data_IF_161532394461
#
_entry.id   IF_161532394461
#
_cell.length_a   1.000
_cell.length_b   1.000
_cell.length_c   1.000
_cell.angle_alpha   90.00
_cell.angle_beta   90.00
_cell.angle_gamma   90.00
#
_symmetry.space_group_name_H-M   'P 1'
#
loop_
_entity.id
_entity.type
_entity.pdbx_description
1 polymer ?
#
# COMPACT_ATOMS: atom_id res chain seq x y z
N UNK A 1 11.05 12.41 27.75
CA UNK A 1 10.72 13.48 26.82
C UNK A 1 11.23 13.07 25.43
N UNK A 2 10.40 12.34 25.05
CA UNK A 2 11.12 11.84 23.39
C UNK A 2 10.59 12.65 22.50
N UNK A 3 11.37 13.70 22.08
CA UNK A 3 11.03 14.51 20.77
C UNK A 3 11.48 13.78 19.46
N UNK A 4 10.15 13.31 19.19
CA UNK A 4 9.91 12.44 18.20
C UNK A 4 10.61 13.76 16.44
N UNK A 5 11.61 13.16 16.32
CA UNK A 5 11.89 13.98 14.94
C UNK A 5 10.85 13.75 13.63
N UNK A 6 9.89 14.74 13.51
CA UNK A 6 9.08 15.18 12.05
C UNK A 6 10.07 15.40 11.37
N UNK A 7 9.83 14.32 10.24
CA UNK A 7 10.57 14.27 8.84
C UNK A 7 9.33 14.78 8.27
N UNK A 8 9.55 15.69 7.62
CA UNK A 8 8.75 16.76 6.37
C UNK A 8 8.95 15.14 4.88
N UNK A 9 9.54 14.22 5.14
CA UNK A 9 9.58 13.17 4.11
C UNK A 9 8.13 12.90 3.87
N UNK A 10 7.54 12.72 2.71
CA UNK A 10 5.71 12.48 2.67
C UNK A 10 5.73 10.52 2.88
N UNK A 11 4.38 10.53 3.56
CA UNK A 11 4.40 9.55 4.16
C UNK A 11 3.73 8.43 2.85
N UNK A 12 3.61 7.01 2.90
CA UNK A 12 3.05 6.15 1.82
C UNK A 12 2.40 5.15 2.93
N UNK A 13 1.36 5.15 2.93
CA UNK A 13 0.67 4.18 3.36
C UNK A 13 -0.18 2.78 2.74
N UNK A 14 0.27 1.99 2.88
CA UNK A 14 -0.26 0.83 1.91
C UNK A 14 -1.26 -0.51 2.85
N UNK A 15 -2.21 -1.22 1.67
CA UNK A 15 -2.91 -2.34 2.46
C UNK A 15 -2.06 -3.09 3.20
N UNK A 16 -2.34 -3.61 3.78
CA UNK A 16 -1.32 -5.12 4.30
C UNK A 16 -2.20 -6.34 3.52
N UNK A 17 -1.14 -7.26 2.94
CA UNK A 17 -1.64 -8.30 2.70
C UNK A 17 -1.14 -9.36 3.49
N UNK A 18 -1.99 -10.40 2.80
CA UNK A 18 -1.80 -11.88 3.39
C UNK A 18 -0.10 -12.10 3.25
N UNK A 19 0.64 -13.23 4.08
CA UNK A 19 1.25 -13.86 3.08
C UNK A 19 1.62 -14.62 1.88
N UNK A 20 0.98 -14.81 1.63
CA UNK A 20 0.31 -15.66 0.39
C UNK A 20 0.24 -14.87 -1.05
N UNK A 21 -0.67 -13.82 -0.10
CA UNK A 21 -0.97 -12.59 -1.11
C UNK A 21 0.03 -11.84 -1.75
N UNK A 22 1.37 -11.48 -0.69
CA UNK A 22 2.54 -10.79 -0.95
C UNK A 22 3.55 -11.62 -1.63
N UNK A 23 3.86 -13.01 -1.43
CA UNK A 23 4.70 -13.76 -1.87
C UNK A 23 3.64 -13.74 -3.86
N UNK A 24 2.82 -13.63 -4.28
CA UNK A 24 2.37 -14.38 -5.37
C UNK A 24 2.56 -12.70 -6.17
N UNK A 25 2.09 -11.88 -5.07
CA UNK A 25 2.39 -10.52 -6.20
C UNK A 25 3.77 -9.95 -6.33
N UNK A 26 5.15 -10.08 -5.15
CA UNK A 26 6.58 -9.76 -5.48
C UNK A 26 7.10 -10.64 -6.20
N UNK A 27 6.81 -12.24 -6.73
CA UNK A 27 6.79 -13.01 -7.70
C UNK A 27 6.58 -12.34 -8.81
N UNK A 28 5.55 -11.94 -9.13
CA UNK A 28 5.12 -11.13 -10.28
C UNK A 28 6.09 -10.07 -10.54
N UNK A 29 6.18 -8.77 -9.47
CA UNK A 29 7.50 -7.89 -9.57
C UNK A 29 8.41 -8.60 -9.91
N UNK A 30 9.27 -9.65 -10.26
CA UNK A 30 10.60 -10.25 -9.59
C UNK A 30 10.65 -10.61 -11.39
N UNK A 31 9.54 -11.40 -11.42
CA UNK A 31 9.27 -12.11 -13.28
C UNK A 31 9.04 -11.16 -14.21
N UNK A 32 8.57 -9.44 -14.15
CA UNK A 32 7.67 -8.69 -15.12
C UNK A 32 8.37 -7.69 -14.95
N UNK A 33 8.70 -7.34 -13.93
CA UNK A 33 9.34 -5.71 -13.68
C UNK A 33 10.63 -5.61 -13.68
N UNK A 34 11.87 -4.56 -14.62
CA UNK A 34 12.58 -4.66 -14.53
C UNK A 34 13.70 -4.52 -13.21
N UNK A 35 14.83 -5.36 -12.99
CA UNK A 35 15.57 -5.81 -12.16
C UNK A 35 16.16 -4.60 -11.67
N UNK A 36 16.67 -3.69 -12.43
CA UNK A 36 17.10 -2.19 -11.83
C UNK A 36 16.27 -1.17 -10.97
N UNK A 37 15.24 -1.56 -11.75
CA UNK A 37 13.77 -0.37 -10.98
C UNK A 37 13.22 -1.48 -9.85
N UNK A 38 13.72 -2.33 -9.55
CA UNK A 38 12.73 -3.26 -8.52
C UNK A 38 13.43 -3.48 -7.58
N UNK A 39 12.91 -2.19 -6.43
CA UNK A 39 13.59 -2.56 -5.35
C UNK A 39 12.91 -2.58 -4.16
N UNK A 40 11.27 -2.16 -4.30
CA UNK A 40 10.34 -2.43 -3.41
C UNK A 40 9.35 -4.09 -3.56
N UNK A 41 9.26 -4.31 -3.03
CA UNK A 41 8.14 -5.63 -2.94
C UNK A 41 6.86 -4.81 -3.61
N UNK A 42 5.52 -5.62 -3.88
CA UNK A 42 4.31 -5.39 -4.18
C UNK A 42 3.71 -4.90 -2.94
N UNK A 43 3.09 -3.56 -3.11
CA UNK A 43 2.52 -3.35 -2.32
C UNK A 43 1.10 -2.35 -2.65
N UNK A 44 -0.18 -2.19 -2.03
CA UNK A 44 -1.26 -1.73 -2.54
C UNK A 44 -0.97 -0.22 -1.91
N UNK A 45 -1.02 0.76 -3.20
CA UNK A 45 -0.89 2.16 -2.15
C UNK A 45 -2.31 3.05 -1.86
N UNK A 46 -2.58 2.89 -0.25
CA UNK A 46 -3.84 3.86 -0.18
C UNK A 46 -3.38 5.03 -0.52
N UNK A 47 -2.63 5.72 -0.17
CA UNK A 47 -2.18 6.91 -0.04
C UNK A 47 -0.46 7.11 -0.49
N UNK A 48 -0.36 8.14 -1.31
CA UNK A 48 0.85 8.20 -1.72
C UNK A 48 2.00 8.72 -1.42
N UNK A 49 1.44 9.97 -0.67
CA UNK A 49 1.77 11.41 0.02
C UNK A 49 1.05 11.83 0.95
N UNK A 50 1.10 11.83 2.40
CA UNK A 50 0.47 11.99 3.51
C UNK A 50 1.90 13.00 3.82
N UNK A 51 1.35 14.17 5.18
CA UNK A 51 2.36 15.03 5.27
C UNK A 51 3.30 14.05 6.55
N UNK A 52 4.40 14.17 6.23
CA UNK A 52 5.16 13.58 7.25
C UNK A 52 5.36 13.92 8.77
N UNK A 53 5.36 15.31 8.70
CA UNK A 53 5.24 16.03 9.84
C UNK A 53 4.09 15.66 11.08
N UNK A 54 2.90 14.91 10.10
CA UNK A 54 1.91 14.64 10.81
C UNK A 54 1.75 13.23 11.49
N UNK A 55 3.06 12.58 10.69
CA UNK A 55 3.12 11.01 11.63
C UNK A 55 2.23 10.56 12.58
N UNK A 56 2.25 11.46 14.03
CA UNK A 56 1.90 11.01 15.05
C UNK A 56 0.31 10.78 14.80
N UNK A 57 -0.49 11.90 14.20
CA UNK A 57 -1.88 11.94 13.91
C UNK A 57 -2.11 11.10 13.15
N UNK A 58 -1.54 10.95 11.76
CA UNK A 58 -1.48 9.59 10.74
C UNK A 58 -1.71 7.92 11.37
N UNK A 59 -0.91 7.51 12.55
CA UNK A 59 -0.94 6.51 13.08
C UNK A 59 -2.00 6.74 13.95
N UNK A 60 -2.06 7.17 14.90
CA UNK A 60 -3.57 7.41 15.47
C UNK A 60 -4.85 7.64 14.59
N UNK A 61 -4.99 7.83 13.49
CA UNK A 61 -6.20 7.74 12.29
C UNK A 61 -6.18 6.14 12.07
N UNK A 62 -4.92 5.75 11.59
CA UNK A 62 -4.87 4.34 11.35
C UNK A 62 -5.37 3.29 12.43
N UNK A 63 -4.71 3.58 13.25
CA UNK A 63 -5.12 2.77 14.27
C UNK A 63 -6.64 2.62 14.11
N UNK A 64 -7.49 3.48 14.32
CA UNK A 64 -8.98 3.63 14.25
C UNK A 64 -9.28 3.11 12.84
N UNK A 65 -9.08 3.00 12.01
CA UNK A 65 -9.25 3.08 10.46
C UNK A 65 -9.11 1.41 10.08
N UNK A 66 -7.95 0.88 10.80
CA UNK A 66 -7.48 -0.56 10.74
C UNK A 66 -8.47 -1.38 12.00
N UNK A 67 -9.01 -0.85 12.93
CA UNK A 67 -9.63 -1.40 14.15
C UNK A 67 -10.72 -2.63 13.27
N UNK A 68 -10.53 -3.00 12.38
CA UNK A 68 -11.48 -4.29 12.12
C UNK A 68 -11.07 -5.46 11.43
N UNK A 69 -11.68 -6.67 11.17
CA UNK A 69 -11.46 -7.46 10.95
C UNK A 69 -10.84 -7.72 9.32
N UNK A 70 -9.89 -8.56 8.86
CA UNK A 70 -9.29 -8.67 7.64
C UNK A 70 -10.51 -8.93 6.74
N UNK A 71 -10.27 -8.33 5.35
CA UNK A 71 -11.50 -8.55 4.42
C UNK A 71 -11.00 -9.11 3.09
N UNK A 72 -11.83 -9.58 2.20
CA UNK A 72 -11.09 -9.96 0.74
C UNK A 72 -11.49 -9.34 -0.07
N UNK A 73 -10.17 -9.11 -0.85
CA UNK A 73 -10.01 -7.87 -1.81
C UNK A 73 -9.89 -8.72 -3.53
N UNK A 74 -10.67 -8.35 -4.40
CA UNK A 74 -11.16 -9.40 -5.42
C UNK A 74 -10.17 -8.74 -6.64
N UNK A 75 -9.17 -9.32 -7.05
CA UNK A 75 -8.30 -8.85 -8.51
C UNK A 75 -9.55 -9.10 -9.54
N UNK A 76 -9.63 -8.28 -10.35
CA UNK A 76 -10.50 -8.21 -11.42
C UNK A 76 -10.14 -8.21 -12.74
N UNK A 77 -8.94 -7.12 -12.78
CA UNK A 77 -8.55 -7.15 -13.93
C UNK A 77 -6.42 -6.98 -13.64
N UNK A 78 -6.03 -6.67 -15.31
CA UNK A 78 -4.65 -6.33 -15.40
C UNK A 78 -5.10 -4.93 -16.21
N UNK A 79 -4.62 -3.85 -16.06
CA UNK A 79 -4.69 -2.59 -16.56
C UNK A 79 -3.39 -1.85 -17.13
N UNK A 80 -2.95 -1.65 -18.41
CA UNK A 80 -2.11 -0.86 -18.67
C UNK A 80 -2.59 0.53 -18.65
N UNK A 81 -0.66 0.54 -18.28
CA UNK A 81 -0.71 2.37 -17.81
C UNK A 81 -0.08 2.77 -18.81
N UNK A 82 0.16 2.21 -19.98
CA UNK A 82 1.41 2.97 -21.45
C UNK A 82 2.81 2.35 -20.54
N UNK A 83 2.90 2.61 -19.51
CA UNK A 83 4.76 3.00 -19.27
C UNK A 83 4.67 1.38 -17.87
N UNK A 84 3.54 1.00 -17.67
CA UNK A 84 3.33 -0.19 -16.89
C UNK A 84 2.13 -0.80 -16.92
N UNK A 85 1.92 -1.85 -15.96
CA UNK A 85 1.05 -2.29 -15.70
C UNK A 85 0.11 -2.66 -14.07
N UNK A 86 -0.99 -2.19 -13.87
CA UNK A 86 -1.35 -2.53 -12.85
C UNK A 86 -2.48 -3.26 -12.19
N UNK A 87 -2.57 -3.81 -11.50
CA UNK A 87 -3.97 -4.70 -11.00
C UNK A 87 -5.10 -4.31 -10.21
N UNK A 88 -6.10 -4.51 -10.97
CA UNK A 88 -7.52 -3.91 -10.39
C UNK A 88 -8.05 -4.92 -9.20
N UNK A 89 -8.02 -3.77 -8.54
CA UNK A 89 -8.75 -4.40 -6.87
C UNK A 89 -10.32 -3.79 -6.71
N UNK A 90 -10.73 -5.17 -6.31
CA UNK A 90 -12.30 -4.84 -6.27
C UNK A 90 -12.49 -4.93 -4.46
N UNK A 91 -12.98 -4.12 -3.36
CA UNK A 91 -13.49 -4.62 -2.33
C UNK A 91 -14.44 -3.17 -1.90
N UNK A 92 -15.48 -3.44 -1.09
CA UNK A 92 -16.70 -2.18 -0.81
C UNK A 92 -15.76 -1.76 0.35
N UNK A 93 -15.20 -2.13 1.52
CA UNK A 93 -14.05 -1.93 2.02
C UNK A 93 -13.04 -1.25 1.75
N UNK A 94 -12.14 -1.25 0.78
CA UNK A 94 -11.37 -0.10 0.38
C UNK A 94 -11.70 0.83 0.08
N UNK A 95 -12.80 1.15 -0.25
CA UNK A 95 -13.22 2.40 -0.95
C UNK A 95 -13.83 3.12 0.66
N UNK A 96 -13.97 2.26 1.52
CA UNK A 96 -14.01 2.80 2.84
C UNK A 96 -12.82 3.36 3.48
N UNK A 97 -11.77 2.88 3.52
CA UNK A 97 -10.45 2.66 4.31
C UNK A 97 -9.30 4.25 3.11
N UNK A 98 -10.68 4.48 2.08
CA UNK A 98 -9.30 5.60 1.18
C UNK A 98 -10.35 6.73 1.26
#
# INVERSE_FOLDING_TARGET
MHGGRSSTSPLIVTLLLDDAAQQRFDRLRAEHFPAERNHLQAHVTLFHALPGERLAEVREELRTAAARPPFDVAVTGVRFLGRGVAIDLAATELTAVR
#
